data_IF_352423186501
#
_entry.id   IF_352423186501
#
_cell.length_a   1.000
_cell.length_b   1.000
_cell.length_c   1.000
_cell.angle_alpha   90.00
_cell.angle_beta   90.00
_cell.angle_gamma   90.00
#
_symmetry.space_group_name_H-M   'P 1'
#
loop_
_entity.id
_entity.type
_entity.pdbx_description
1 polymer ?
#
# COMPACT_ATOMS: atom_id res chain seq x y z
N UNK A 1 10.10 48.40 -22.37
CA UNK A 1 9.90 48.07 -23.82
C UNK A 1 9.78 46.84 -24.53
N UNK A 2 8.68 46.33 -25.03
CA UNK A 2 8.05 45.55 -25.89
C UNK A 2 7.17 44.36 -24.86
N UNK A 3 5.61 44.86 -24.82
CA UNK A 3 4.82 44.06 -25.18
C UNK A 3 4.68 42.89 -26.39
N UNK A 4 4.58 41.55 -26.04
CA UNK A 4 3.27 41.40 -27.09
C UNK A 4 2.29 39.83 -26.31
N UNK A 5 1.61 40.57 -26.43
CA UNK A 5 -0.10 39.84 -26.27
C UNK A 5 0.03 38.80 -27.46
N UNK A 6 -0.39 37.71 -27.27
CA UNK A 6 -1.19 37.06 -28.64
C UNK A 6 -2.73 36.11 -28.25
N UNK A 7 -3.37 36.65 -28.20
CA UNK A 7 -4.72 35.59 -28.24
C UNK A 7 -4.98 34.98 -29.23
N UNK A 8 -5.63 34.02 -29.07
CA UNK A 8 -6.28 32.83 -30.42
C UNK A 8 -6.66 31.53 -29.87
N UNK A 9 -7.71 30.66 -30.14
CA UNK A 9 -9.12 31.29 -30.46
C UNK A 9 -9.73 29.94 -29.91
N UNK A 10 -10.56 30.67 -29.77
CA UNK A 10 -12.36 29.98 -29.85
C UNK A 10 -12.63 29.09 -30.97
N UNK A 11 -12.28 27.53 -30.46
CA UNK A 11 -13.19 26.64 -31.77
C UNK A 11 -14.33 26.16 -31.20
N UNK A 12 -15.59 26.30 -30.90
CA UNK A 12 -16.83 25.63 -31.24
C UNK A 12 -16.96 24.72 -32.09
N UNK A 13 -17.27 23.02 -32.31
CA UNK A 13 -17.96 22.89 -33.09
C UNK A 13 -19.34 21.61 -32.20
N UNK A 14 -20.25 22.03 -32.42
CA UNK A 14 -21.31 21.33 -31.63
C UNK A 14 -22.22 20.32 -32.60
N UNK A 15 -22.19 19.12 -32.66
CA UNK A 15 -23.13 18.59 -33.53
C UNK A 15 -24.29 17.67 -32.87
N UNK A 16 -25.33 17.70 -32.68
CA UNK A 16 -26.56 16.73 -32.76
C UNK A 16 -26.83 16.09 -33.51
N UNK A 17 -28.28 14.70 -32.92
CA UNK A 17 -28.38 14.07 -33.52
C UNK A 17 -27.98 12.53 -33.95
N UNK A 18 -28.74 11.67 -33.71
CA UNK A 18 -30.18 11.58 -33.43
C UNK A 18 -30.56 9.68 -32.74
N UNK A 19 -31.15 9.97 -31.88
CA UNK A 19 -32.05 8.84 -31.56
C UNK A 19 -33.12 7.48 -32.75
N UNK A 20 -32.32 6.68 -32.34
CA UNK A 20 -33.65 5.28 -32.62
C UNK A 20 -33.55 4.52 -31.70
N UNK A 21 -35.02 4.80 -31.10
CA UNK A 21 -35.72 3.80 -30.45
C UNK A 21 -35.77 2.40 -31.32
N UNK A 22 -35.27 1.17 -30.62
CA UNK A 22 -36.63 -0.44 -31.18
C UNK A 22 -36.63 -1.04 -29.91
N UNK A 23 -38.14 -0.79 -29.24
CA UNK A 23 -38.84 -1.66 -28.35
C UNK A 23 -38.63 -3.16 -28.92
N UNK A 24 -38.69 -4.77 -28.08
CA UNK A 24 -39.39 -5.81 -28.72
C UNK A 24 -39.32 -6.33 -27.32
N UNK A 25 -40.30 -6.42 -26.83
CA UNK A 25 -40.91 -7.41 -25.59
C UNK A 25 -40.22 -8.96 -25.67
N UNK A 26 -40.46 -9.36 -24.76
CA UNK A 26 -40.42 -10.55 -24.71
C UNK A 26 -40.14 -11.38 -23.00
N UNK A 27 -41.36 -11.82 -22.59
CA UNK A 27 -41.82 -12.70 -21.26
C UNK A 27 -42.51 -13.76 -21.97
N UNK A 28 -42.91 -15.09 -21.14
CA UNK A 28 -42.13 -15.82 -20.12
C UNK A 28 -41.58 -16.73 -20.67
N UNK A 29 -41.19 -17.81 -19.04
CA UNK A 29 -41.82 -18.68 -18.97
C UNK A 29 -40.27 -19.45 -17.67
N UNK A 30 -41.69 -19.78 -16.70
CA UNK A 30 -40.88 -20.21 -15.37
C UNK A 30 -40.77 -21.99 -15.86
N UNK A 31 -39.50 -21.90 -14.72
CA UNK A 31 -39.23 -22.91 -14.22
C UNK A 31 -37.89 -22.89 -13.25
N UNK A 32 -38.87 -22.94 -11.52
CA UNK A 32 -38.46 -23.82 -10.50
C UNK A 32 -37.03 -24.20 -10.44
N UNK A 33 -36.42 -23.40 -9.39
CA UNK A 33 -35.46 -23.26 -8.25
C UNK A 33 -35.28 -25.14 -8.20
N UNK A 34 -33.90 -25.74 -7.50
CA UNK A 34 -33.99 -25.85 -6.23
C UNK A 34 -32.60 -25.22 -5.85
N UNK A 35 -32.54 -24.63 -4.87
CA UNK A 35 -31.56 -23.93 -3.70
C UNK A 35 -30.25 -24.86 -3.58
N UNK A 36 -29.46 -24.66 -4.04
CA UNK A 36 -27.81 -25.10 -3.51
C UNK A 36 -27.30 -24.06 -2.98
N UNK A 37 -26.93 -23.88 -1.42
CA UNK A 37 -26.48 -23.20 -0.77
C UNK A 37 -24.90 -22.78 -1.66
N UNK A 38 -24.69 -22.00 -1.68
CA UNK A 38 -23.27 -21.53 -1.78
C UNK A 38 -22.91 -20.93 -0.56
N UNK A 39 -21.89 -21.79 -0.21
CA UNK A 39 -21.22 -21.29 1.10
C UNK A 39 -20.19 -20.04 0.67
N UNK A 40 -21.44 -19.17 1.97
CA UNK A 40 -19.70 -18.26 1.93
C UNK A 40 -18.90 -18.59 2.73
N UNK A 41 -17.84 -18.32 2.12
CA UNK A 41 -16.26 -18.28 2.55
C UNK A 41 -16.21 -17.76 3.97
N UNK A 42 -15.98 -18.45 5.27
CA UNK A 42 -15.68 -17.60 6.02
C UNK A 42 -14.37 -16.47 5.93
N UNK A 43 -14.66 -15.49 6.37
CA UNK A 43 -13.68 -14.11 6.41
C UNK A 43 -13.36 -14.94 7.83
N UNK A 44 -11.58 -15.12 7.38
CA UNK A 44 -10.33 -15.21 8.48
C UNK A 44 -10.81 -14.69 9.69
N UNK A 45 -10.77 -15.52 10.79
CA UNK A 45 -11.63 -15.10 11.99
C UNK A 45 -9.64 -14.22 12.44
N UNK A 46 -10.01 -13.40 13.67
CA UNK A 46 -8.70 -13.02 14.40
C UNK A 46 -7.82 -14.32 14.82
N UNK A 47 -6.86 -14.35 14.16
CA UNK A 47 -5.66 -15.51 15.01
C UNK A 47 -5.83 -14.99 16.26
N UNK A 48 -5.64 -15.97 16.92
CA UNK A 48 -5.99 -15.52 18.75
C UNK A 48 -4.03 -16.00 18.43
N UNK A 49 -3.86 -15.68 19.64
CA UNK A 49 -2.24 -14.83 20.01
C UNK A 49 -1.56 -16.62 19.92
N UNK A 50 -0.42 -16.85 18.86
CA UNK A 50 0.34 -18.23 18.96
C UNK A 50 1.79 -17.41 19.68
N UNK A 51 1.36 -18.54 21.12
CA UNK A 51 2.46 -18.75 21.90
C UNK A 51 3.71 -18.96 21.28
N UNK A 52 4.30 -18.32 21.51
CA UNK A 52 5.90 -17.81 20.35
C UNK A 52 7.11 -19.50 20.90
N UNK A 53 6.89 -20.05 19.85
CA UNK A 53 7.58 -21.48 19.60
C UNK A 53 9.19 -20.92 19.49
N UNK A 54 9.84 -21.33 20.84
CA UNK A 54 11.14 -21.64 20.94
C UNK A 54 12.28 -21.96 19.63
N UNK A 55 13.34 -20.81 19.35
CA UNK A 55 13.85 -21.44 18.87
C UNK A 55 14.34 -20.28 17.23
N UNK A 56 14.45 -19.31 16.90
CA UNK A 56 14.93 -18.33 16.30
C UNK A 56 15.01 -16.81 16.63
N UNK A 57 16.16 -16.44 17.47
CA UNK A 57 15.62 -15.32 18.19
C UNK A 57 15.38 -14.16 17.10
N UNK A 58 14.22 -14.04 17.32
CA UNK A 58 13.33 -12.87 16.44
C UNK A 58 13.77 -11.16 16.64
N UNK A 59 14.62 -11.04 15.70
CA UNK A 59 15.02 -9.89 15.89
C UNK A 59 13.64 -8.93 16.11
N UNK A 60 14.18 -7.71 16.95
CA UNK A 60 12.65 -6.76 17.30
C UNK A 60 12.50 -5.97 16.35
N UNK A 61 11.68 -5.54 15.62
CA UNK A 61 11.23 -4.60 14.71
C UNK A 61 12.39 -3.27 15.22
N UNK A 62 12.68 -2.55 14.17
CA UNK A 62 13.40 -1.16 14.37
C UNK A 62 13.24 -0.22 13.82
N UNK A 63 13.19 0.78 14.25
CA UNK A 63 12.81 2.16 13.89
C UNK A 63 13.76 3.24 14.23
N UNK A 64 14.43 3.49 13.09
CA UNK A 64 15.58 4.93 12.63
C UNK A 64 15.68 6.06 12.09
N UNK A 65 15.31 7.32 12.54
CA UNK A 65 14.95 8.43 11.50
C UNK A 65 16.26 8.56 10.97
N UNK A 66 16.37 8.40 9.18
CA UNK A 66 17.12 8.89 8.73
C UNK A 66 17.46 10.59 8.30
N UNK A 67 16.41 10.77 8.68
CA UNK A 67 16.12 12.38 8.18
C UNK A 67 14.79 13.03 9.01
N UNK A 68 15.04 13.59 10.15
CA UNK A 68 13.90 14.08 10.84
C UNK A 68 13.16 15.27 9.65
N UNK A 69 11.53 14.82 9.42
CA UNK A 69 11.00 16.16 8.52
C UNK A 69 10.42 17.11 9.95
N UNK A 70 10.17 17.94 9.32
CA UNK A 70 10.03 19.34 10.07
C UNK A 70 8.22 19.73 9.48
N UNK A 71 7.48 19.10 8.89
CA UNK A 71 5.84 18.80 8.53
C UNK A 71 5.03 18.36 9.94
N UNK A 72 4.13 18.31 9.66
CA UNK A 72 3.30 17.75 10.92
C UNK A 72 3.15 16.14 10.87
N UNK A 73 2.88 15.63 12.31
CA UNK A 73 3.30 14.33 12.83
C UNK A 73 1.97 13.57 12.44
N UNK A 74 2.02 12.49 11.61
CA UNK A 74 1.53 11.43 11.16
C UNK A 74 1.12 10.55 12.36
N UNK A 75 -0.52 10.62 12.28
CA UNK A 75 -1.32 9.92 13.26
C UNK A 75 -1.99 8.40 12.87
N UNK A 76 -2.13 7.74 13.36
CA UNK A 76 -3.14 6.81 13.02
C UNK A 76 -4.48 7.16 12.36
N UNK A 77 -5.04 6.37 11.42
CA UNK A 77 -6.13 7.09 11.07
C UNK A 77 -6.43 8.15 10.06
N UNK A 78 -5.51 8.24 9.69
CA UNK A 78 -4.99 9.41 8.94
C UNK A 78 -4.55 8.45 7.16
N UNK A 79 -4.49 8.93 5.99
CA UNK A 79 -4.14 8.43 5.04
C UNK A 79 -2.42 8.90 5.01
N UNK A 80 -1.50 7.87 5.11
CA UNK A 80 -0.23 9.13 4.63
C UNK A 80 0.24 8.72 3.02
N UNK A 81 0.91 9.25 2.42
CA UNK A 81 1.60 9.63 1.17
C UNK A 81 2.64 9.22 1.52
N UNK A 82 3.48 8.24 0.85
CA UNK A 82 5.03 8.24 0.90
C UNK A 82 5.61 7.40 -0.37
N UNK A 83 6.78 7.61 -0.40
CA UNK A 83 7.77 6.87 -1.03
C UNK A 83 8.74 6.10 -0.66
N UNK A 84 8.69 5.07 -0.86
CA UNK A 84 9.77 4.05 0.27
C UNK A 84 10.54 3.30 -0.91
N UNK A 85 11.51 2.47 -0.03
CA UNK A 85 12.49 1.53 -1.25
C UNK A 85 12.38 0.08 -0.21
N UNK A 86 12.59 -0.99 -0.51
CA UNK A 86 12.39 -2.30 -0.10
C UNK A 86 13.51 -3.02 0.14
N UNK A 87 14.11 -3.96 0.83
CA UNK A 87 15.44 -4.91 1.17
C UNK A 87 15.12 -6.30 1.28
N UNK A 88 15.59 -6.93 1.15
CA UNK A 88 15.79 -7.99 1.99
C UNK A 88 16.96 -7.57 3.15
N UNK A 89 16.69 -8.02 4.26
CA UNK A 89 18.27 -7.79 5.24
C UNK A 89 18.78 -9.09 4.73
N UNK A 90 20.16 -8.10 5.15
CA UNK A 90 21.39 -9.45 4.81
C UNK A 90 22.32 -8.65 5.50
N UNK A 91 23.02 -9.68 6.48
CA UNK A 91 23.79 -8.49 7.65
C UNK A 91 25.33 -8.40 6.86
N UNK A 92 25.64 -9.21 5.71
CA UNK A 92 26.36 -8.70 5.38
C UNK A 92 26.67 -7.96 4.48
N UNK A 93 25.70 -6.83 3.90
CA UNK A 93 25.51 -5.84 3.10
C UNK A 93 25.13 -4.76 3.92
N UNK A 94 25.98 -3.45 2.99
CA UNK A 94 26.27 -2.09 3.73
C UNK A 94 24.58 -1.89 4.13
N UNK A 95 24.19 -1.56 5.68
CA UNK A 95 23.12 -0.86 6.00
C UNK A 95 22.19 -2.01 5.99
N UNK A 96 22.99 -3.30 5.67
CA UNK A 96 21.83 -4.11 5.94
C UNK A 96 20.86 -4.50 5.23
N UNK A 97 21.45 -3.64 3.37
CA UNK A 97 20.24 -3.83 2.54
C UNK A 97 20.93 -4.83 1.69
N UNK A 98 20.31 -6.05 1.47
CA UNK A 98 20.17 -7.11 0.43
C UNK A 98 19.93 -6.66 -0.93
N UNK A 99 19.45 -7.36 -1.66
CA UNK A 99 18.20 -7.38 -3.03
C UNK A 99 17.17 -7.17 -2.00
N UNK A 100 17.03 -5.97 -3.58
CA UNK A 100 15.91 -4.64 -3.44
C UNK A 100 14.98 -5.70 -4.25
N UNK A 101 13.61 -5.75 -3.73
CA UNK A 101 12.22 -6.25 -4.02
C UNK A 101 11.13 -5.31 -4.72
N UNK A 102 11.44 -4.05 -4.15
CA UNK A 102 10.27 -3.18 -4.55
C UNK A 102 11.20 -1.62 -3.96
N UNK A 103 9.85 -0.81 -5.28
CA UNK A 103 10.30 0.59 -4.81
C UNK A 103 9.49 1.63 -5.48
N UNK A 104 9.27 2.81 -4.75
CA UNK A 104 7.99 3.53 -5.47
C UNK A 104 8.84 4.79 -5.67
N UNK A 105 9.91 4.60 -5.54
CA UNK A 105 11.32 6.57 -6.04
C UNK A 105 10.89 6.03 -7.39
N UNK A 106 10.60 7.22 -8.38
CA UNK A 106 11.18 7.32 -9.54
C UNK A 106 9.25 6.99 -10.08
N UNK A 107 8.21 6.83 -9.16
CA UNK A 107 7.04 6.37 -9.80
C UNK A 107 6.03 7.46 -9.07
N UNK A 108 4.62 7.00 -9.03
CA UNK A 108 3.76 7.55 -7.67
C UNK A 108 3.82 7.46 -6.57
N UNK A 109 3.65 8.14 -5.49
CA UNK A 109 3.84 7.86 -4.07
C UNK A 109 2.98 6.88 -3.47
N UNK A 110 3.03 6.28 -2.95
CA UNK A 110 2.22 4.94 -2.06
C UNK A 110 1.31 5.65 -0.89
N UNK A 111 -0.02 5.50 -1.38
CA UNK A 111 -1.09 5.98 -0.47
C UNK A 111 -1.75 5.17 0.50
N UNK A 112 -1.63 4.73 1.61
CA UNK A 112 -2.49 4.28 2.37
C UNK A 112 -3.07 4.54 4.27
N UNK A 113 -4.01 3.60 4.37
CA UNK A 113 -4.84 4.55 5.65
C UNK A 113 -4.05 3.92 6.74
N UNK A 114 -3.08 4.83 7.42
CA UNK A 114 -2.14 4.29 8.52
C UNK A 114 -2.92 3.30 9.65
N UNK A 115 -2.20 2.51 10.60
CA UNK A 115 -3.37 1.84 10.79
C UNK A 115 -5.12 1.02 10.79
N UNK A 116 -4.96 0.85 9.05
CA UNK A 116 -5.85 0.56 8.72
C UNK A 116 -5.91 -0.92 8.53
N UNK A 117 -4.89 -2.00 8.43
CA UNK A 117 -4.41 -2.92 8.41
C UNK A 117 -4.43 -3.46 7.15
N UNK A 118 -4.22 -2.55 6.13
CA UNK A 118 -3.86 -2.58 4.62
C UNK A 118 -2.40 -2.66 4.17
N UNK A 119 -1.64 -2.62 5.09
CA UNK A 119 -0.37 -2.83 4.84
C UNK A 119 0.42 -3.76 6.16
N UNK A 120 1.63 -4.28 5.71
CA UNK A 120 1.83 -5.02 6.68
C UNK A 120 1.99 -4.74 8.45
N UNK A 121 1.85 -5.02 9.16
CA UNK A 121 1.94 -4.53 10.81
C UNK A 121 3.10 -3.51 11.15
N UNK A 122 4.36 -4.44 10.33
CA UNK A 122 5.37 -3.00 10.61
C UNK A 122 5.49 -2.30 10.31
N UNK A 123 5.02 -1.78 8.93
CA UNK A 123 4.51 -0.40 8.46
C UNK A 123 3.59 0.30 9.66
N UNK A 124 2.06 -0.28 9.48
CA UNK A 124 1.20 0.73 10.33
C UNK A 124 2.10 1.14 12.01
N UNK A 125 2.80 0.00 12.53
CA UNK A 125 3.63 0.49 13.50
C UNK A 125 4.82 1.32 13.50
N UNK A 126 5.43 1.35 11.97
CA UNK A 126 6.60 1.75 12.13
C UNK A 126 6.31 3.58 11.52
N UNK A 127 5.39 3.58 10.94
CA UNK A 127 5.12 5.20 10.33
C UNK A 127 4.39 5.78 11.15
N UNK A 128 3.74 5.51 12.17
CA UNK A 128 2.81 6.22 13.03
C UNK A 128 4.18 7.21 13.66
N UNK A 129 3.60 8.27 13.86
CA UNK A 129 4.98 9.51 14.39
C UNK A 129 5.55 10.37 13.43
N UNK A 130 5.92 9.52 12.19
CA UNK A 130 6.89 10.35 11.64
C UNK A 130 5.98 11.97 10.89
N UNK A 131 7.11 12.61 10.56
CA UNK A 131 6.55 13.63 10.36
C UNK A 131 6.64 13.88 8.50
N UNK A 132 6.04 14.85 8.23
CA UNK A 132 6.14 15.44 6.34
C UNK A 132 7.44 15.83 6.00
N UNK A 133 8.29 14.89 5.09
CA UNK A 133 9.53 15.68 4.75
C UNK A 133 10.47 14.89 5.07
N UNK A 134 9.77 13.71 6.86
CA UNK A 134 11.22 13.12 7.68
C UNK A 134 11.26 11.55 6.28
N UNK A 135 12.25 11.26 6.73
CA UNK A 135 12.75 10.00 6.09
C UNK A 135 12.96 8.93 7.26
N UNK A 136 12.38 7.64 7.54
CA UNK A 136 12.55 6.76 8.28
C UNK A 136 12.86 5.02 7.70
N UNK A 137 14.27 4.51 8.45
CA UNK A 137 14.44 3.14 8.07
C UNK A 137 13.65 2.42 9.32
N UNK A 138 13.06 1.54 8.64
CA UNK A 138 12.43 0.44 9.11
C UNK A 138 12.90 -0.67 8.61
N UNK A 139 13.31 -1.50 10.25
CA UNK A 139 13.68 -3.35 10.38
C UNK A 139 12.70 -3.71 10.94
N UNK A 140 12.23 -4.57 9.70
CA UNK A 140 10.61 -5.31 10.20
C UNK A 140 10.86 -6.88 10.17
N UNK A 141 10.93 -7.79 11.03
CA UNK A 141 10.91 -9.46 11.28
C UNK A 141 9.58 -9.72 10.38
N UNK A 142 10.11 -10.98 10.34
CA UNK A 142 8.78 -12.03 9.45
C UNK A 142 7.48 -11.60 9.88
N UNK A 143 7.58 -11.75 11.03
CA UNK A 143 6.20 -11.72 12.54
C UNK A 143 5.57 -10.43 11.87
N UNK A 144 6.03 -9.26 11.84
CA UNK A 144 5.28 -8.33 11.58
C UNK A 144 5.26 -7.87 9.70
N UNK A 145 5.90 -8.91 8.58
CA UNK A 145 5.75 -8.99 7.54
C UNK A 145 5.14 -9.77 6.74
N UNK A 146 5.76 -10.61 5.88
CA UNK A 146 4.99 -11.80 5.62
C UNK A 146 4.75 -12.64 5.78
N UNK A 147 5.77 -13.11 7.11
CA UNK A 147 5.77 -14.56 7.87
C UNK A 147 6.65 -15.42 7.24
N UNK A 148 5.80 -16.94 7.53
CA UNK A 148 6.68 -17.78 6.82
C UNK A 148 5.95 -18.37 5.22
N UNK A 149 5.28 -17.59 4.55
CA UNK A 149 4.37 -17.94 3.58
C UNK A 149 5.84 -17.09 2.41
N UNK A 150 6.08 -15.87 2.77
CA UNK A 150 6.88 -14.89 1.92
C UNK A 150 5.83 -14.10 1.29
N UNK A 151 6.34 -13.52 -0.01
CA UNK A 151 5.23 -12.69 -1.08
C UNK A 151 6.03 -12.69 -2.15
N UNK A 152 5.04 -13.03 -3.60
CA UNK A 152 5.38 -12.94 -4.69
C UNK A 152 6.26 -13.52 -5.35
N UNK A 153 6.89 -14.61 -4.40
CA UNK A 153 8.12 -15.25 -5.06
C UNK A 153 9.69 -14.28 -5.15
N UNK A 154 9.29 -12.81 -4.56
CA UNK A 154 10.72 -12.32 -4.58
C UNK A 154 10.95 -12.31 -2.55
N UNK A 155 10.36 -12.38 -2.41
CA UNK A 155 10.52 -12.18 -0.75
C UNK A 155 10.23 -13.63 -0.13
N UNK A 156 11.65 -14.17 0.32
CA UNK A 156 11.17 -15.62 0.80
C UNK A 156 10.25 -15.72 2.43
N UNK A 157 10.11 -17.26 2.23
CA UNK A 157 9.57 -17.09 3.50
C UNK A 157 10.65 -17.27 4.90
N UNK A 158 10.23 -16.33 6.01
CA UNK A 158 10.60 -15.94 7.68
C UNK A 158 11.74 -15.05 7.24
N UNK A 159 11.63 -13.99 5.70
CA UNK A 159 12.49 -13.14 5.59
C UNK A 159 12.17 -11.84 6.41
N UNK A 160 13.14 -11.21 7.41
CA UNK A 160 13.45 -10.33 7.18
C UNK A 160 13.48 -8.71 6.68
N UNK A 161 13.11 -7.76 6.42
CA UNK A 161 12.71 -6.45 5.66
C UNK A 161 13.35 -5.64 6.49
N UNK A 162 14.30 -4.85 4.81
CA UNK A 162 14.54 -3.48 4.70
C UNK A 162 13.49 -2.32 4.88
N UNK A 163 13.39 -1.24 4.91
CA UNK A 163 12.60 -0.46 4.49
C UNK A 163 13.24 0.72 4.15
N UNK A 164 13.36 1.85 3.82
CA UNK A 164 13.70 3.50 3.88
C UNK A 164 12.07 3.82 3.66
N UNK A 165 11.35 4.51 4.11
CA UNK A 165 10.20 5.30 4.08
C UNK A 165 10.29 6.23 3.81
N UNK A 166 9.75 7.44 3.08
CA UNK A 166 9.71 9.12 3.24
C UNK A 166 8.36 9.39 2.86
N UNK A 167 8.31 10.21 4.32
CA UNK A 167 6.73 10.53 4.43
C UNK A 167 6.05 11.85 3.65
N UNK A 168 5.68 12.14 2.42
CA UNK A 168 5.13 12.85 1.27
C UNK A 168 4.57 14.17 1.88
N UNK A 169 3.40 13.38 1.98
CA UNK A 169 2.23 14.37 2.91
C UNK A 169 1.04 13.58 3.75
N UNK A 170 0.19 14.14 4.27
CA UNK A 170 -0.84 13.38 5.01
C UNK A 170 -2.26 13.94 4.61
N UNK A 171 -3.02 12.79 4.68
CA UNK A 171 -4.48 13.34 3.93
C UNK A 171 -5.39 13.08 5.15
#
# INVERSE_FOLDING_TARGET
>A
MHRKLLANSLTMILTALAIVACSKSGKPDSAEVPATVAEAAPAPAPASAATPSKGTEAMPMTKTDLTPGAGAEIKAGQNALVHYTGWLFDSAAPENKGKQFDSSVGGEPFDFPLGGGRVIPGWDQGVVGMKVGGKRRLVIPPELAYGNAGAGGVIPPGATLVFDVELVEIQ
#
